data_IF_291701460160
#
_entry.id   IF_291701460160
#
_cell.length_a   1.000
_cell.length_b   1.000
_cell.length_c   1.000
_cell.angle_alpha   90.00
_cell.angle_beta   90.00
_cell.angle_gamma   90.00
#
_symmetry.space_group_name_H-M   'P 1'
#
loop_
_entity.id
_entity.type
_entity.pdbx_description
1 polymer ?
2 non-polymer ?
3 non-polymer ?
4 non-polymer ?
5 water ?
#
# COMPACT_ATOMS: atom_id res chain seq x y z
N UNK A 1 0.65 14.56 8.07
CA UNK A 1 0.30 13.17 8.49
C UNK A 1 -1.16 12.89 8.18
N UNK A 2 -1.51 11.61 8.10
CA UNK A 2 -2.89 11.18 7.92
C UNK A 2 -3.24 10.19 9.03
N UNK A 3 -4.52 10.06 9.32
CA UNK A 3 -4.96 9.22 10.43
C UNK A 3 -6.15 8.34 10.06
N UNK A 4 -6.27 7.22 10.75
CA UNK A 4 -7.45 6.36 10.64
C UNK A 4 -7.71 5.67 11.97
N UNK A 5 -8.96 5.71 12.42
CA UNK A 5 -9.39 5.10 13.67
C UNK A 5 -10.37 3.96 13.40
N UNK A 6 -10.04 2.78 13.88
CA UNK A 6 -10.91 1.62 13.69
C UNK A 6 -12.16 1.69 14.57
N UNK A 7 -12.08 2.42 15.67
CA UNK A 7 -13.22 2.62 16.54
C UNK A 7 -14.27 3.48 15.84
N UNK A 8 -15.42 2.87 15.56
CA UNK A 8 -16.49 3.55 14.85
C UNK A 8 -16.29 3.65 13.35
N UNK A 9 -15.28 2.94 12.83
CA UNK A 9 -14.99 2.95 11.41
C UNK A 9 -16.12 2.35 10.59
N UNK A 10 -16.36 2.94 9.42
CA UNK A 10 -17.29 2.37 8.46
C UNK A 10 -16.76 2.65 7.05
N UNK A 11 -17.46 2.16 6.01
CA UNK A 11 -16.92 2.38 4.66
C UNK A 11 -16.66 3.86 4.34
N UNK A 12 -17.48 4.75 4.88
CA UNK A 12 -17.30 6.18 4.66
C UNK A 12 -16.01 6.70 5.28
N UNK A 13 -15.78 6.43 6.56
CA UNK A 13 -14.58 6.94 7.24
C UNK A 13 -13.31 6.31 6.69
N UNK A 14 -13.39 5.06 6.28
CA UNK A 14 -12.27 4.40 5.61
C UNK A 14 -11.99 5.09 4.27
N UNK A 15 -13.05 5.39 3.52
CA UNK A 15 -12.92 6.12 2.26
C UNK A 15 -12.26 7.48 2.43
N UNK A 16 -12.60 8.18 3.51
CA UNK A 16 -11.98 9.47 3.83
C UNK A 16 -10.49 9.31 4.11
N UNK A 17 -10.13 8.23 4.81
CA UNK A 17 -8.73 7.94 5.09
C UNK A 17 -7.92 7.68 3.82
N UNK A 18 -8.47 6.87 2.93
CA UNK A 18 -7.78 6.54 1.67
C UNK A 18 -7.66 7.79 0.79
N UNK A 19 -8.67 8.66 0.85
CA UNK A 19 -8.58 9.96 0.17
C UNK A 19 -7.46 10.82 0.76
N UNK A 20 -7.40 10.92 2.09
CA UNK A 20 -6.33 11.67 2.77
C UNK A 20 -4.96 11.13 2.41
N UNK A 21 -4.84 9.80 2.40
CA UNK A 21 -3.58 9.13 2.06
C UNK A 21 -3.14 9.52 0.65
N UNK A 22 -4.03 9.34 -0.33
CA UNK A 22 -3.75 9.76 -1.70
C UNK A 22 -3.32 11.23 -1.78
N UNK A 23 -4.08 12.09 -1.11
CA UNK A 23 -3.84 13.55 -1.16
C UNK A 23 -2.55 13.99 -0.48
N UNK A 24 -2.01 13.15 0.38
CA UNK A 24 -0.76 13.45 1.08
C UNK A 24 0.48 13.12 0.23
N UNK A 25 0.28 12.43 -0.89
CA UNK A 25 1.38 12.06 -1.76
C UNK A 25 1.59 13.17 -2.78
N UNK A 26 2.78 13.77 -2.81
CA UNK A 26 2.95 14.91 -3.70
C UNK A 26 3.13 14.48 -5.17
N UNK A 27 2.71 15.36 -6.06
CA UNK A 27 2.93 15.17 -7.50
C UNK A 27 2.90 16.54 -8.17
N UNK A 28 3.62 16.68 -9.27
CA UNK A 28 3.62 17.93 -10.05
C UNK A 28 2.95 17.75 -11.41
N UNK A 29 2.58 16.52 -11.74
CA UNK A 29 2.10 16.18 -13.07
C UNK A 29 1.06 15.07 -12.97
N UNK A 30 0.06 15.11 -13.85
CA UNK A 30 -0.83 13.98 -14.04
C UNK A 30 -0.61 13.42 -15.44
N UNK A 31 -0.72 12.11 -15.55
CA UNK A 31 -0.56 11.41 -16.81
C UNK A 31 -1.87 10.67 -17.05
N UNK A 32 -2.55 11.03 -18.15
CA UNK A 32 -3.91 10.57 -18.43
C UNK A 32 -4.82 10.77 -17.21
N UNK A 33 -4.65 11.95 -16.59
CA UNK A 33 -5.44 12.40 -15.45
C UNK A 33 -5.19 11.66 -14.12
N UNK A 34 -4.15 10.84 -14.08
CA UNK A 34 -3.76 10.14 -12.86
C UNK A 34 -2.49 10.77 -12.29
N UNK A 35 -2.49 11.12 -10.99
CA UNK A 35 -1.29 11.68 -10.37
C UNK A 35 -0.04 10.83 -10.61
N UNK A 36 1.03 11.48 -11.05
CA UNK A 36 2.32 10.82 -11.27
C UNK A 36 3.22 11.08 -10.06
N UNK A 37 3.55 10.02 -9.32
CA UNK A 37 4.42 10.17 -8.16
C UNK A 37 5.79 10.66 -8.58
N UNK A 38 6.46 11.36 -7.67
CA UNK A 38 7.70 12.04 -7.98
C UNK A 38 8.85 11.06 -8.16
N UNK A 39 9.85 11.43 -8.98
CA UNK A 39 11.03 10.58 -9.15
C UNK A 39 11.76 10.38 -7.83
N UNK A 40 11.92 11.45 -7.06
CA UNK A 40 12.54 11.38 -5.76
C UNK A 40 12.20 12.59 -4.90
N UNK A 41 12.42 12.42 -3.60
CA UNK A 41 12.26 13.48 -2.62
C UNK A 41 13.41 13.28 -1.64
N UNK A 42 14.10 14.37 -1.30
CA UNK A 42 15.27 14.30 -0.42
C UNK A 42 14.89 14.57 1.02
N UNK A 43 15.60 13.91 1.92
CA UNK A 43 15.43 14.13 3.35
C UNK A 43 14.13 13.56 3.90
N UNK A 44 13.68 14.17 4.99
CA UNK A 44 12.52 13.67 5.74
C UNK A 44 11.21 13.84 4.98
N UNK A 45 11.17 14.78 4.03
CA UNK A 45 9.99 15.01 3.21
C UNK A 45 9.59 13.80 2.38
N UNK A 46 10.51 12.85 2.24
CA UNK A 46 10.24 11.60 1.53
C UNK A 46 9.20 10.72 2.22
N UNK A 47 9.01 10.89 3.52
CA UNK A 47 8.21 9.95 4.30
C UNK A 47 6.95 10.56 4.90
N UNK A 48 5.82 9.92 4.61
CA UNK A 48 4.53 10.26 5.20
C UNK A 48 4.29 9.38 6.43
N UNK A 49 3.77 9.98 7.50
CA UNK A 49 3.40 9.24 8.69
C UNK A 49 1.89 9.01 8.71
N UNK A 50 1.49 7.74 8.84
CA UNK A 50 0.10 7.35 8.97
C UNK A 50 -0.11 6.97 10.41
N UNK A 51 -1.04 7.64 11.10
CA UNK A 51 -1.39 7.29 12.47
C UNK A 51 -2.60 6.37 12.42
N UNK A 52 -2.41 5.14 12.87
CA UNK A 52 -3.48 4.15 12.86
C UNK A 52 -3.83 3.75 14.28
N UNK A 53 -5.13 3.80 14.60
CA UNK A 53 -5.62 3.44 15.92
C UNK A 53 -6.49 2.22 15.84
N UNK A 54 -6.20 1.23 16.67
CA UNK A 54 -7.05 0.05 16.75
C UNK A 54 -8.33 0.40 17.51
N UNK A 55 -9.25 -0.55 17.57
CA UNK A 55 -10.55 -0.33 18.17
C UNK A 55 -10.46 0.20 19.61
N UNK A 56 -9.48 -0.27 20.38
CA UNK A 56 -9.28 0.18 21.77
C UNK A 56 -8.55 1.51 21.90
N UNK A 57 -8.15 2.10 20.77
CA UNK A 57 -7.52 3.41 20.78
C UNK A 57 -6.00 3.37 20.93
N UNK A 58 -5.41 2.19 20.90
CA UNK A 58 -3.96 2.05 20.82
C UNK A 58 -3.49 2.40 19.42
N UNK A 59 -2.28 2.90 19.29
CA UNK A 59 -1.83 3.46 18.02
C UNK A 59 -0.46 2.97 17.60
N UNK A 60 -0.30 2.81 16.29
CA UNK A 60 1.01 2.72 15.67
C UNK A 60 1.11 3.86 14.65
N UNK A 61 2.34 4.28 14.39
CA UNK A 61 2.60 5.25 13.33
C UNK A 61 3.42 4.56 12.25
N UNK A 62 2.93 4.61 11.02
CA UNK A 62 3.55 3.91 9.90
C UNK A 62 4.21 4.90 8.96
N UNK A 63 5.48 4.66 8.63
CA UNK A 63 6.22 5.52 7.71
C UNK A 63 6.12 5.00 6.28
N UNK A 64 5.68 5.86 5.37
CA UNK A 64 5.46 5.50 3.98
C UNK A 64 6.31 6.38 3.06
N UNK A 65 7.05 5.75 2.15
CA UNK A 65 7.83 6.48 1.14
C UNK A 65 6.86 7.05 0.10
N UNK A 66 6.82 8.38 -0.03
CA UNK A 66 5.80 9.04 -0.84
C UNK A 66 6.04 8.95 -2.35
N UNK A 67 7.22 8.47 -2.74
CA UNK A 67 7.52 8.28 -4.16
C UNK A 67 6.97 6.96 -4.71
N UNK A 68 6.75 5.98 -3.83
CA UNK A 68 6.29 4.66 -4.29
C UNK A 68 5.21 3.99 -3.42
N UNK A 69 4.77 4.67 -2.36
CA UNK A 69 3.79 4.17 -1.38
C UNK A 69 4.24 2.89 -0.67
N UNK A 70 5.55 2.72 -0.57
CA UNK A 70 6.09 1.56 0.14
C UNK A 70 6.21 1.88 1.62
N UNK A 71 5.69 1.00 2.45
CA UNK A 71 5.85 1.11 3.89
C UNK A 71 7.30 0.79 4.26
N UNK A 72 7.95 1.68 4.99
CA UNK A 72 9.35 1.51 5.38
C UNK A 72 9.51 0.88 6.76
N UNK A 73 8.57 1.21 7.65
CA UNK A 73 8.67 0.81 9.04
C UNK A 73 7.53 1.43 9.81
N UNK A 74 7.55 1.25 11.13
CA UNK A 74 6.49 1.78 11.97
C UNK A 74 6.99 1.91 13.40
N UNK A 75 6.29 2.74 14.16
CA UNK A 75 6.58 2.99 15.56
C UNK A 75 5.45 2.45 16.40
N UNK A 76 5.78 1.69 17.42
CA UNK A 76 4.80 1.15 18.36
C UNK A 76 5.27 1.40 19.77
N UNK A 77 4.57 2.29 20.47
CA UNK A 77 4.97 2.79 21.79
C UNK A 77 6.34 3.48 21.71
N UNK A 78 7.40 2.87 22.24
CA UNK A 78 8.73 3.47 22.20
C UNK A 78 9.72 2.66 21.36
N UNK A 79 9.20 1.73 20.55
CA UNK A 79 10.05 0.90 19.72
C UNK A 79 9.73 1.13 18.25
N UNK A 80 10.76 1.40 17.46
CA UNK A 80 10.61 1.46 16.00
C UNK A 80 11.00 0.13 15.35
N UNK A 81 10.35 -0.17 14.23
CA UNK A 81 10.57 -1.40 13.48
C UNK A 81 10.74 -1.04 12.01
N UNK A 82 11.83 -1.49 11.38
CA UNK A 82 12.07 -1.22 9.96
C UNK A 82 12.34 -2.52 9.20
N UNK A 83 11.92 -2.55 7.95
CA UNK A 83 12.22 -3.69 7.08
C UNK A 83 13.72 -3.79 6.86
N UNK A 84 14.18 -5.01 6.62
CA UNK A 84 15.58 -5.29 6.42
C UNK A 84 15.92 -5.08 4.96
N UNK A 85 16.02 -3.80 4.58
CA UNK A 85 16.38 -3.40 3.22
C UNK A 85 16.92 -1.98 3.18
N UNK A 86 17.77 -1.68 2.21
CA UNK A 86 18.43 -0.37 2.26
C UNK A 86 17.50 0.85 2.29
N UNK A 87 16.38 0.80 1.58
CA UNK A 87 15.44 1.92 1.58
C UNK A 87 14.86 2.19 2.97
N UNK A 88 14.63 1.14 3.74
CA UNK A 88 14.09 1.28 5.09
C UNK A 88 15.16 1.74 6.06
N UNK A 89 16.38 1.22 5.89
CA UNK A 89 17.54 1.64 6.67
C UNK A 89 17.74 3.14 6.48
N UNK A 90 17.64 3.62 5.24
CA UNK A 90 17.71 5.05 4.97
C UNK A 90 16.59 5.81 5.67
N UNK A 91 15.38 5.28 5.59
CA UNK A 91 14.23 5.92 6.25
C UNK A 91 14.46 6.07 7.75
N UNK A 92 15.13 5.08 8.36
CA UNK A 92 15.39 5.11 9.80
C UNK A 92 16.30 6.26 10.22
N UNK A 93 16.94 6.91 9.26
CA UNK A 93 17.74 8.10 9.54
C UNK A 93 16.86 9.33 9.74
N UNK A 94 15.61 9.28 9.30
CA UNK A 94 14.72 10.44 9.34
C UNK A 94 13.48 10.33 10.23
N UNK A 95 12.92 9.13 10.38
CA UNK A 95 11.67 8.96 11.11
C UNK A 95 11.85 8.12 12.36
N UNK A 96 11.05 8.43 13.38
CA UNK A 96 11.03 7.70 14.66
C UNK A 96 12.37 7.70 15.38
N UNK A 97 13.14 8.77 15.20
CA UNK A 97 14.46 8.91 15.82
C UNK A 97 14.38 8.93 17.34
N UNK A 98 13.26 9.41 17.88
CA UNK A 98 13.05 9.48 19.32
C UNK A 98 12.67 8.15 19.97
N UNK A 99 12.54 7.08 19.19
CA UNK A 99 12.25 5.75 19.74
C UNK A 99 13.37 5.33 20.68
N UNK A 100 13.00 4.68 21.78
CA UNK A 100 13.99 4.20 22.75
C UNK A 100 14.88 3.10 22.16
N UNK A 101 14.32 2.26 21.29
CA UNK A 101 15.10 1.27 20.58
C UNK A 101 14.55 1.02 19.19
N UNK A 102 15.42 0.57 18.30
CA UNK A 102 15.05 0.27 16.93
C UNK A 102 15.32 -1.20 16.62
N UNK A 103 14.29 -1.88 16.16
CA UNK A 103 14.39 -3.27 15.72
C UNK A 103 14.31 -3.33 14.21
N UNK A 104 15.26 -4.02 13.60
CA UNK A 104 15.17 -4.31 12.19
C UNK A 104 14.48 -5.66 12.05
N UNK A 105 13.36 -5.68 11.34
CA UNK A 105 12.62 -6.91 11.10
C UNK A 105 13.48 -7.89 10.29
N UNK A 106 13.27 -9.20 10.47
CA UNK A 106 14.10 -10.20 9.80
C UNK A 106 13.60 -10.55 8.38
N UNK A 107 13.14 -9.53 7.66
CA UNK A 107 12.73 -9.66 6.26
C UNK A 107 12.63 -8.27 5.64
N UNK A 108 12.72 -8.23 4.32
CA UNK A 108 12.40 -7.04 3.55
C UNK A 108 10.89 -6.90 3.41
N UNK A 109 10.44 -5.81 2.79
CA UNK A 109 9.01 -5.52 2.71
C UNK A 109 8.29 -6.03 1.48
N UNK A 110 8.96 -6.78 0.62
CA UNK A 110 8.30 -7.27 -0.58
C UNK A 110 7.42 -8.49 -0.26
N UNK A 111 6.45 -8.72 -1.13
CA UNK A 111 5.37 -9.66 -0.86
C UNK A 111 5.93 -11.07 -0.73
N UNK A 112 6.87 -11.40 -1.61
CA UNK A 112 7.47 -12.73 -1.61
C UNK A 112 8.09 -13.04 -0.24
N UNK A 113 8.93 -12.15 0.26
CA UNK A 113 9.60 -12.36 1.55
C UNK A 113 8.65 -12.37 2.74
N UNK A 114 7.65 -11.48 2.72
CA UNK A 114 6.66 -11.41 3.78
C UNK A 114 5.82 -12.68 3.87
N UNK A 115 5.40 -13.18 2.71
CA UNK A 115 4.63 -14.42 2.60
C UNK A 115 5.42 -15.64 3.09
N UNK A 116 6.72 -15.67 2.78
CA UNK A 116 7.62 -16.68 3.31
C UNK A 116 7.67 -16.60 4.84
N UNK A 117 7.93 -15.40 5.36
CA UNK A 117 7.99 -15.18 6.81
C UNK A 117 6.67 -15.50 7.50
N UNK A 118 5.56 -15.19 6.85
CA UNK A 118 4.23 -15.42 7.42
C UNK A 118 3.81 -16.88 7.34
N UNK A 119 4.39 -17.63 6.39
CA UNK A 119 4.07 -19.03 6.20
C UNK A 119 2.84 -19.27 5.35
N UNK A 120 2.42 -18.26 4.61
CA UNK A 120 1.28 -18.39 3.70
C UNK A 120 1.23 -17.28 2.66
N UNK A 121 0.71 -17.59 1.47
CA UNK A 121 0.55 -16.56 0.47
C UNK A 121 -0.63 -15.69 0.85
N UNK A 122 -0.68 -14.47 0.35
CA UNK A 122 -1.74 -13.61 0.80
C UNK A 122 -3.09 -13.94 0.14
N UNK A 123 -3.10 -14.87 -0.82
CA UNK A 123 -4.35 -15.46 -1.29
C UNK A 123 -5.14 -16.12 -0.15
N UNK A 124 -4.44 -16.52 0.89
CA UNK A 124 -5.06 -17.23 2.01
C UNK A 124 -5.21 -16.38 3.27
N UNK A 125 -4.82 -15.10 3.22
CA UNK A 125 -4.93 -14.20 4.37
C UNK A 125 -6.12 -13.26 4.18
N UNK A 126 -7.16 -13.39 5.04
CA UNK A 126 -8.30 -12.47 4.96
C UNK A 126 -7.89 -11.04 5.22
N UNK A 127 -8.53 -10.12 4.49
CA UNK A 127 -8.32 -8.70 4.68
C UNK A 127 -9.68 -8.03 4.87
N UNK A 128 -9.64 -6.78 5.32
CA UNK A 128 -10.84 -6.05 5.73
C UNK A 128 -10.50 -5.15 6.89
N UNK A 129 -11.50 -4.42 7.39
CA UNK A 129 -11.27 -3.53 8.50
C UNK A 129 -11.04 -4.28 9.81
N UNK A 130 -11.77 -5.39 10.03
CA UNK A 130 -11.42 -6.17 11.22
C UNK A 130 -9.98 -6.72 11.19
N UNK A 131 -9.53 -7.17 10.02
CA UNK A 131 -8.16 -7.66 9.88
C UNK A 131 -7.15 -6.54 10.10
N UNK A 132 -7.48 -5.32 9.66
CA UNK A 132 -6.60 -4.18 9.90
C UNK A 132 -6.51 -3.88 11.39
N UNK A 133 -7.66 -3.89 12.09
CA UNK A 133 -7.69 -3.74 13.54
C UNK A 133 -6.75 -4.76 14.22
N UNK A 134 -6.86 -6.02 13.80
CA UNK A 134 -5.98 -7.10 14.29
C UNK A 134 -4.51 -6.83 14.00
N UNK A 135 -4.23 -6.38 12.77
CA UNK A 135 -2.87 -6.14 12.32
C UNK A 135 -2.20 -5.09 13.20
N UNK A 136 -2.94 -4.02 13.48
CA UNK A 136 -2.46 -2.93 14.33
C UNK A 136 -2.13 -3.49 15.71
N UNK A 137 -3.07 -4.25 16.27
CA UNK A 137 -2.87 -4.85 17.58
C UNK A 137 -1.64 -5.76 17.63
N UNK A 138 -1.47 -6.56 16.58
CA UNK A 138 -0.32 -7.47 16.49
C UNK A 138 1.00 -6.70 16.47
N UNK A 139 1.05 -5.62 15.71
CA UNK A 139 2.29 -4.88 15.56
C UNK A 139 2.70 -4.12 16.82
N UNK A 140 1.78 -3.94 17.75
CA UNK A 140 2.08 -3.30 19.03
C UNK A 140 3.08 -4.08 19.86
N UNK A 141 3.10 -5.40 19.68
CA UNK A 141 3.98 -6.27 20.45
C UNK A 141 4.76 -7.22 19.55
N UNK A 142 6.07 -7.08 19.58
CA UNK A 142 6.96 -7.71 18.62
C UNK A 142 6.81 -9.23 18.58
N UNK A 143 6.52 -9.72 17.39
CA UNK A 143 6.50 -11.15 17.10
C UNK A 143 6.68 -11.18 15.58
N UNK A 144 7.88 -11.50 15.11
CA UNK A 144 8.21 -11.29 13.69
C UNK A 144 7.38 -12.14 12.74
N UNK A 145 7.04 -13.37 13.15
CA UNK A 145 6.18 -14.22 12.33
C UNK A 145 4.77 -13.65 12.23
N UNK A 146 4.18 -13.28 13.37
CA UNK A 146 2.85 -12.66 13.38
C UNK A 146 2.89 -11.33 12.61
N UNK A 147 3.95 -10.56 12.82
CA UNK A 147 4.07 -9.25 12.17
C UNK A 147 4.08 -9.35 10.64
N UNK A 148 4.69 -10.40 10.08
CA UNK A 148 4.69 -10.58 8.62
C UNK A 148 3.27 -10.62 8.04
N UNK A 149 2.39 -11.42 8.66
CA UNK A 149 1.00 -11.48 8.25
C UNK A 149 0.26 -10.17 8.48
N UNK A 150 0.51 -9.54 9.63
CA UNK A 150 -0.08 -8.24 9.91
C UNK A 150 0.34 -7.21 8.86
N UNK A 151 1.61 -7.25 8.47
CA UNK A 151 2.11 -6.29 7.49
C UNK A 151 1.52 -6.52 6.10
N UNK A 152 1.29 -7.78 5.72
CA UNK A 152 0.59 -8.09 4.48
C UNK A 152 -0.81 -7.49 4.49
N UNK A 153 -1.49 -7.58 5.63
CA UNK A 153 -2.80 -6.97 5.77
C UNK A 153 -2.69 -5.45 5.71
N UNK A 154 -1.73 -4.90 6.43
CA UNK A 154 -1.56 -3.46 6.50
C UNK A 154 -1.28 -2.84 5.13
N UNK A 155 -0.34 -3.46 4.41
CA UNK A 155 0.06 -2.96 3.09
C UNK A 155 -1.13 -2.90 2.13
N UNK A 156 -1.92 -3.97 2.12
CA UNK A 156 -3.05 -4.08 1.20
C UNK A 156 -4.21 -3.16 1.53
N UNK A 157 -4.44 -2.94 2.81
CA UNK A 157 -5.55 -2.12 3.23
C UNK A 157 -5.21 -0.65 3.26
N UNK A 158 -3.95 -0.35 3.05
CA UNK A 158 -3.50 1.03 3.00
C UNK A 158 -2.90 1.41 1.61
N UNK A 159 -1.65 1.08 1.36
CA UNK A 159 -1.04 1.42 0.09
C UNK A 159 -1.84 0.92 -1.11
N UNK A 160 -2.21 -0.34 -1.12
CA UNK A 160 -2.82 -0.91 -2.33
C UNK A 160 -4.18 -0.28 -2.59
N UNK A 161 -4.94 -0.03 -1.52
CA UNK A 161 -6.21 0.69 -1.63
C UNK A 161 -6.02 2.12 -2.14
N UNK A 162 -4.96 2.80 -1.69
CA UNK A 162 -4.63 4.12 -2.22
C UNK A 162 -4.35 4.06 -3.74
N UNK A 163 -3.71 3.07 -4.19
CA UNK A 163 -3.32 2.94 -5.57
C UNK A 163 -4.44 2.53 -6.51
N UNK A 164 -5.42 1.75 -6.04
CA UNK A 164 -6.50 1.23 -6.86
C UNK A 164 -7.85 1.42 -6.18
N UNK A 165 -8.75 2.12 -6.86
CA UNK A 165 -10.10 2.30 -6.37
C UNK A 165 -10.81 0.96 -6.15
N UNK A 166 -10.53 -0.01 -7.02
CA UNK A 166 -11.14 -1.33 -6.89
C UNK A 166 -10.78 -1.97 -5.54
N UNK A 167 -9.53 -1.82 -5.12
CA UNK A 167 -9.08 -2.42 -3.86
C UNK A 167 -9.67 -1.67 -2.66
N UNK A 168 -9.74 -0.35 -2.75
CA UNK A 168 -10.41 0.45 -1.74
C UNK A 168 -11.85 -0.06 -1.54
N UNK A 169 -12.56 -0.27 -2.65
CA UNK A 169 -13.93 -0.77 -2.61
C UNK A 169 -14.02 -2.20 -2.04
N UNK A 170 -13.05 -3.03 -2.36
CA UNK A 170 -12.95 -4.37 -1.80
C UNK A 170 -12.90 -4.32 -0.27
N UNK A 171 -12.09 -3.40 0.26
CA UNK A 171 -11.94 -3.27 1.71
C UNK A 171 -13.21 -2.69 2.32
N UNK A 172 -13.83 -1.72 1.64
CA UNK A 172 -15.11 -1.19 2.09
C UNK A 172 -16.19 -2.28 2.18
N UNK A 173 -16.15 -3.23 1.25
CA UNK A 173 -17.05 -4.38 1.28
C UNK A 173 -16.75 -5.31 2.47
N UNK A 174 -15.53 -5.22 2.98
CA UNK A 174 -15.08 -6.01 4.11
C UNK A 174 -14.97 -5.15 5.37
N UNK A 175 -15.87 -4.18 5.52
CA UNK A 175 -15.85 -3.28 6.66
C UNK A 175 -16.14 -4.01 7.97
N UNK A 176 -16.98 -5.03 7.93
CA UNK A 176 -17.39 -5.75 9.15
C UNK A 176 -17.22 -7.27 9.06
N UNK A 177 -16.60 -7.75 7.99
CA UNK A 177 -16.30 -9.16 7.77
C UNK A 177 -15.09 -9.28 6.86
N UNK A 178 -14.03 -9.92 7.35
CA UNK A 178 -12.84 -10.13 6.53
C UNK A 178 -13.11 -11.19 5.47
N UNK A 179 -12.39 -11.07 4.37
CA UNK A 179 -12.41 -12.10 3.34
C UNK A 179 -11.10 -12.02 2.58
N UNK A 180 -10.59 -13.17 2.16
CA UNK A 180 -9.35 -13.18 1.37
C UNK A 180 -9.54 -12.29 0.15
N UNK A 181 -8.46 -11.67 -0.32
CA UNK A 181 -8.56 -10.80 -1.51
C UNK A 181 -9.03 -11.56 -2.74
N UNK A 182 -9.80 -10.89 -3.61
CA UNK A 182 -10.14 -11.47 -4.90
C UNK A 182 -8.87 -11.64 -5.73
N UNK A 183 -8.88 -12.56 -6.69
CA UNK A 183 -7.71 -12.73 -7.53
C UNK A 183 -7.46 -11.48 -8.39
N UNK A 184 -8.51 -10.72 -8.68
CA UNK A 184 -8.37 -9.42 -9.35
C UNK A 184 -7.55 -8.46 -8.50
N UNK A 185 -7.82 -8.46 -7.19
CA UNK A 185 -7.06 -7.65 -6.24
C UNK A 185 -5.58 -8.02 -6.30
N UNK A 186 -5.28 -9.31 -6.18
CA UNK A 186 -3.91 -9.80 -6.24
C UNK A 186 -3.25 -9.38 -7.55
N UNK A 187 -3.98 -9.56 -8.65
CA UNK A 187 -3.48 -9.22 -9.98
C UNK A 187 -3.07 -7.75 -10.07
N UNK A 188 -3.96 -6.87 -9.61
CA UNK A 188 -3.70 -5.42 -9.62
C UNK A 188 -2.48 -5.07 -8.80
N UNK A 189 -2.39 -5.65 -7.60
CA UNK A 189 -1.24 -5.41 -6.73
C UNK A 189 0.04 -5.77 -7.46
N UNK A 190 0.04 -6.95 -8.08
CA UNK A 190 1.21 -7.45 -8.80
C UNK A 190 1.54 -6.64 -10.06
N UNK A 191 0.57 -5.90 -10.59
CA UNK A 191 0.72 -5.20 -11.86
C UNK A 191 0.91 -3.69 -11.75
N UNK A 192 1.03 -3.16 -10.53
CA UNK A 192 1.05 -1.71 -10.35
C UNK A 192 2.22 -1.06 -11.05
N UNK A 193 3.41 -1.65 -10.90
CA UNK A 193 4.61 -1.17 -11.56
C UNK A 193 4.47 -1.22 -13.09
N UNK A 194 4.04 -2.38 -13.58
CA UNK A 194 3.81 -2.59 -15.00
C UNK A 194 2.81 -1.63 -15.61
N UNK A 195 1.66 -1.48 -14.96
CA UNK A 195 0.63 -0.53 -15.41
C UNK A 195 1.13 0.91 -15.38
N UNK A 196 1.77 1.28 -14.26
CA UNK A 196 2.33 2.61 -14.12
C UNK A 196 3.28 2.93 -15.27
N UNK A 197 4.13 1.98 -15.62
CA UNK A 197 5.07 2.14 -16.72
C UNK A 197 4.38 2.29 -18.08
N UNK A 198 3.46 1.37 -18.38
CA UNK A 198 2.79 1.35 -19.68
C UNK A 198 1.90 2.57 -19.92
N UNK A 199 1.28 3.08 -18.84
CA UNK A 199 0.49 4.29 -18.91
C UNK A 199 1.39 5.48 -19.25
N UNK A 200 2.59 5.52 -18.66
CA UNK A 200 3.56 6.55 -19.00
C UNK A 200 4.11 6.38 -20.42
N UNK A 201 4.38 5.15 -20.83
CA UNK A 201 4.89 4.89 -22.19
C UNK A 201 3.86 5.20 -23.27
N UNK A 202 2.59 5.07 -22.91
CA UNK A 202 1.49 5.39 -23.80
C UNK A 202 1.45 6.87 -24.20
N UNK A 203 2.03 7.75 -23.38
CA UNK A 203 2.00 9.20 -23.63
C UNK A 203 2.46 9.58 -25.03
N UNK A 204 3.60 9.06 -25.46
CA UNK A 204 4.14 9.34 -26.79
C UNK A 204 3.84 8.23 -27.80
N UNK A 205 2.82 7.43 -27.50
CA UNK A 205 2.47 6.28 -28.33
C UNK A 205 0.96 6.23 -28.59
N UNK A 206 0.34 7.41 -28.64
CA UNK A 206 -1.08 7.55 -28.98
C UNK A 206 -2.02 6.81 -28.01
N UNK A 207 -1.62 6.77 -26.74
CA UNK A 207 -2.41 6.09 -25.72
C UNK A 207 -2.31 4.57 -25.72
N UNK A 208 -1.41 4.02 -26.54
CA UNK A 208 -1.26 2.58 -26.69
C UNK A 208 -0.07 2.08 -25.87
N UNK A 209 -0.27 0.99 -25.13
CA UNK A 209 0.80 0.37 -24.34
C UNK A 209 1.85 -0.23 -25.27
N UNK A 210 3.12 -0.02 -24.97
CA UNK A 210 4.22 -0.66 -25.69
C UNK A 210 4.19 -2.18 -25.49
N UNK A 211 3.82 -2.59 -24.27
CA UNK A 211 3.67 -4.00 -23.91
C UNK A 211 2.36 -4.19 -23.14
N UNK A 212 1.48 -5.08 -23.60
CA UNK A 212 0.20 -5.27 -22.90
C UNK A 212 0.38 -5.80 -21.48
N UNK A 213 -0.53 -5.42 -20.60
CA UNK A 213 -0.52 -5.89 -19.21
C UNK A 213 -1.63 -6.92 -19.02
N UNK A 214 -1.29 -8.09 -18.48
CA UNK A 214 -2.27 -9.14 -18.26
C UNK A 214 -2.83 -9.08 -16.84
N UNK A 215 -4.15 -8.97 -16.75
CA UNK A 215 -4.85 -8.90 -15.47
C UNK A 215 -5.94 -9.96 -15.37
N UNK A 216 -6.34 -10.26 -14.14
CA UNK A 216 -7.49 -11.09 -13.85
C UNK A 216 -8.63 -10.14 -13.46
N UNK A 217 -9.79 -10.28 -14.10
CA UNK A 217 -10.93 -9.41 -13.80
C UNK A 217 -11.79 -9.95 -12.66
N UNK A 218 -12.88 -9.23 -12.34
CA UNK A 218 -13.75 -9.56 -11.21
C UNK A 218 -14.37 -10.97 -11.26
N UNK A 219 -14.55 -11.50 -12.47
CA UNK A 219 -15.14 -12.84 -12.65
C UNK A 219 -14.08 -13.94 -12.62
N UNK A 220 -12.81 -13.57 -12.46
CA UNK A 220 -11.70 -14.51 -12.48
C UNK A 220 -11.13 -14.75 -13.86
N UNK A 221 -11.61 -13.99 -14.85
CA UNK A 221 -11.16 -14.12 -16.23
C UNK A 221 -9.90 -13.29 -16.49
N UNK A 222 -8.91 -13.90 -17.15
CA UNK A 222 -7.65 -13.25 -17.48
C UNK A 222 -7.81 -12.37 -18.74
N UNK A 223 -7.55 -11.06 -18.59
CA UNK A 223 -7.74 -10.08 -19.68
C UNK A 223 -6.42 -9.32 -19.97
N UNK A 224 -6.26 -8.93 -21.24
CA UNK A 224 -5.13 -8.09 -21.66
C UNK A 224 -5.51 -6.62 -21.67
N UNK A 225 -4.68 -5.79 -21.04
CA UNK A 225 -4.85 -4.33 -21.09
C UNK A 225 -3.83 -3.79 -22.10
N UNK A 226 -4.33 -3.11 -23.14
CA UNK A 226 -3.48 -2.68 -24.26
C UNK A 226 -3.38 -1.18 -24.46
N UNK A 227 -4.29 -0.42 -23.86
CA UNK A 227 -4.33 1.03 -24.07
C UNK A 227 -5.08 1.76 -22.97
N UNK A 228 -4.96 3.08 -22.96
CA UNK A 228 -5.49 3.90 -21.88
C UNK A 228 -7.03 4.03 -21.82
N UNK A 229 -7.75 3.47 -22.80
CA UNK A 229 -9.22 3.50 -22.73
C UNK A 229 -9.77 2.44 -21.78
N UNK A 230 -8.94 1.50 -21.35
CA UNK A 230 -9.38 0.47 -20.42
C UNK A 230 -9.88 1.06 -19.11
N UNK A 231 -10.90 0.44 -18.53
CA UNK A 231 -11.46 0.89 -17.25
C UNK A 231 -10.43 0.88 -16.11
N UNK A 232 -9.43 0.03 -16.21
CA UNK A 232 -8.35 0.00 -15.22
C UNK A 232 -7.64 1.36 -15.20
N UNK A 233 -7.47 1.94 -16.37
CA UNK A 233 -6.77 3.22 -16.51
C UNK A 233 -7.70 4.41 -16.26
N UNK A 234 -8.94 4.35 -16.78
CA UNK A 234 -9.86 5.49 -16.68
C UNK A 234 -10.56 5.63 -15.33
N UNK A 235 -10.70 4.52 -14.61
CA UNK A 235 -11.52 4.52 -13.39
C UNK A 235 -10.82 3.99 -12.12
N UNK A 236 -9.87 3.09 -12.29
CA UNK A 236 -9.37 2.27 -11.18
C UNK A 236 -8.05 2.82 -10.57
N UNK A 237 -6.97 2.77 -11.34
CA UNK A 237 -5.67 3.20 -10.84
C UNK A 237 -5.69 4.69 -10.45
N UNK A 238 -5.16 5.02 -9.27
CA UNK A 238 -5.20 6.38 -8.74
C UNK A 238 -3.84 7.04 -8.58
N UNK A 239 -2.77 6.25 -8.73
CA UNK A 239 -1.41 6.73 -8.54
C UNK A 239 -0.47 5.97 -9.48
N UNK A 240 0.48 6.69 -10.07
CA UNK A 240 1.47 6.07 -10.95
C UNK A 240 2.85 6.14 -10.34
N UNK A 241 3.49 4.99 -10.24
CA UNK A 241 4.90 4.90 -9.95
C UNK A 241 5.67 5.50 -11.13
N UNK A 242 6.53 6.47 -10.84
CA UNK A 242 7.34 7.12 -11.86
C UNK A 242 8.25 6.10 -12.54
N UNK A 243 8.32 6.13 -13.88
CA UNK A 243 9.20 5.22 -14.64
C UNK A 243 10.66 5.34 -14.24
N UNK A 244 11.05 6.49 -13.72
CA UNK A 244 12.40 6.65 -13.20
C UNK A 244 12.70 5.67 -12.06
N UNK A 245 11.65 5.20 -11.38
CA UNK A 245 11.79 4.22 -10.31
C UNK A 245 11.42 2.77 -10.70
N UNK A 246 11.36 2.50 -12.00
CA UNK A 246 10.99 1.17 -12.50
C UNK A 246 12.14 0.60 -13.34
X LIG B 1 -14.09 -3.20 11.97
X LIG B 1 -14.52 -4.15 12.95
X LIG B 1 -14.27 -1.78 12.48
X LIG B 1 -13.62 -1.63 13.74
X LIG B 1 -15.77 -1.49 12.62
X LIG B 1 -15.99 -0.14 13.01
X LIG C 1 -7.99 -0.56 -26.57
X LIG C 1 -8.28 -1.38 -27.83
X LIG C 1 -9.74 -1.86 -27.93
X LIG C 1 -10.32 -2.27 -26.59
X LIG C 1 -9.98 -1.22 -25.53
X LIG C 1 -10.56 -1.55 -24.16
X LIG C 1 -6.73 -0.45 -29.48
X LIG C 1 -6.56 0.50 -30.64
X LIG C 1 -7.96 -0.53 -28.96
X LIG C 1 -9.82 -2.95 -28.82
X LIG C 1 -11.72 -2.41 -26.71
X LIG C 1 -8.58 -1.16 -25.44
X LIG C 1 -10.18 -2.84 -23.76
X LIG C 1 -5.77 -1.10 -29.07
X LIG D 1 5.39 -4.27 -2.08
X LIG D 1 6.45 -4.20 -2.97
X LIG D 1 6.90 -5.27 -3.59
X LIG D 1 6.33 -6.40 -3.31
X LIG D 1 5.31 -6.48 -2.44
X LIG D 1 4.84 -5.39 -1.77
X LIG D 1 6.98 -3.13 -3.24
X LIG D 1 6.71 -7.38 -3.86
X LIG D 1 5.00 -3.09 -1.41
X LIG D 1 3.59 -2.71 -1.19
X LIG D 1 3.38 -2.09 -2.43
X LIG D 1 3.77 -1.84 0.10
X LIG D 1 5.29 -1.93 0.39
X LIG D 1 5.56 -3.20 -0.15
X LIG D 1 3.24 -0.51 0.04
X LIG D 1 6.01 -1.97 1.72
X LIG D 1 7.32 -2.64 1.59
X LIG D 1 8.81 -2.01 1.30
X LIG D 1 8.74 -0.74 0.55
X LIG D 1 9.61 -2.02 2.52
X LIG D 1 9.58 -3.11 0.41
X LIG D 1 10.30 -3.02 -1.03
X LIG D 1 11.17 -4.22 -1.15
X LIG D 1 9.11 -3.14 -1.88
X LIG D 1 11.00 -1.69 -1.16
X LIG E 1 -8.75 9.23 -12.13
X LIG E 1 -9.13 9.87 -10.90
X LIG E 1 -8.75 7.74 -11.90
X LIG E 1 -10.07 7.36 -11.46
X LIG E 1 -8.37 7.00 -13.18
X LIG E 1 -8.22 5.59 -13.00
#
# INVERSE_FOLDING_TARGET
DVSFRLSGADPSSYGMFIKDLRNALPHTEKVYNIPLLLPSVSGAGRYLLMHLFNYDGNTITVAVDVTNVYIMGYLALTTSYFFNEPAADLASQYVFRSARRKITLPYSGNYERLQIAAGKPREKIPIGLPALDTAISTLLHYDSTAAAGALLVLIQTTAEAARFKYIEQQIQERAYRDEVPSSATISLENSWSGLSKQIQLAQGNNGVFRTPTVLVDSKGNRVQITNVTSNVVTSNIQLLLNTKNI
GOL C1 O1 C2 O2 C3 O3
NAG C1 C2 C3 C4 C5 C6 C7 C8 N2 O3 O4 O5 O6 O7
UDP N1 C2 N3 C4 C5 C6 O2 O4 C1' C2' O2' C3' C4' O4' O3' C5' O5' PA O1A O2A O3A PB O1B O2B O3B
GOL C1 O1 C2 O2 C3 O3
#
